data_IF_422001329083
#
_entry.id   IF_422001329083
#
_cell.length_a   1.000
_cell.length_b   1.000
_cell.length_c   1.000
_cell.angle_alpha   90.00
_cell.angle_beta   90.00
_cell.angle_gamma   90.00
#
_symmetry.space_group_name_H-M   'P 1'
#
loop_
_entity.id
_entity.type
_entity.pdbx_description
1 polymer ?
#
# COMPACT_ATOMS: atom_id res chain seq x y z
N UNK A 1 -25.16 10.66 57.49
CA UNK A 1 -23.95 10.37 57.21
C UNK A 1 -23.97 8.82 56.14
N UNK A 2 -25.35 8.29 55.54
CA UNK A 2 -24.40 6.78 55.05
C UNK A 2 -24.34 6.17 54.00
N UNK A 3 -23.80 4.96 53.93
CA UNK A 3 -22.67 4.38 53.01
C UNK A 3 -22.99 4.37 51.80
N UNK A 4 -24.11 4.62 51.12
CA UNK A 4 -24.85 4.25 49.93
C UNK A 4 -24.18 4.95 48.91
N UNK A 5 -23.54 5.99 48.69
CA UNK A 5 -22.78 6.73 47.20
C UNK A 5 -21.98 6.29 47.08
N UNK A 6 -21.03 4.65 46.90
CA UNK A 6 -19.96 4.71 46.18
C UNK A 6 -20.46 3.55 44.78
N UNK A 7 -21.26 3.30 44.15
CA UNK A 7 -21.38 2.74 43.22
C UNK A 7 -21.85 3.50 42.44
N UNK A 8 -20.79 4.42 42.12
CA UNK A 8 -20.52 5.23 40.83
C UNK A 8 -19.84 4.05 39.58
N UNK A 9 -21.07 3.78 38.95
CA UNK A 9 -21.09 3.32 37.56
C UNK A 9 -19.41 3.45 36.93
N UNK A 10 -18.29 2.13 37.40
CA UNK A 10 -17.94 2.10 36.37
C UNK A 10 -18.57 1.34 34.83
N UNK A 11 -18.45 2.46 34.28
CA UNK A 11 -19.28 2.63 32.99
C UNK A 11 -18.13 2.22 32.18
N UNK A 12 -17.78 0.61 32.12
CA UNK A 12 -17.24 -0.52 30.88
C UNK A 12 -17.02 -0.18 29.97
N UNK A 13 -15.59 0.94 29.68
CA UNK A 13 -15.32 1.16 28.51
C UNK A 13 -15.40 0.38 27.42
N UNK A 14 -16.25 1.09 26.36
CA UNK A 14 -16.94 -0.22 25.40
C UNK A 14 -15.64 -0.52 24.95
N UNK A 15 -15.44 -1.90 24.67
CA UNK A 15 -14.78 -2.88 24.04
C UNK A 15 -14.39 -2.41 22.86
N UNK A 16 -12.97 -2.31 22.24
CA UNK A 16 -12.18 -1.76 21.15
C UNK A 16 -13.05 -2.89 20.36
N UNK A 17 -13.63 -2.79 19.41
CA UNK A 17 -14.36 -3.25 18.40
C UNK A 17 -13.32 -3.93 17.31
N UNK A 18 -13.09 -4.79 17.10
CA UNK A 18 -11.82 -5.74 15.77
C UNK A 18 -12.60 -5.18 14.64
N UNK A 19 -12.01 -4.20 13.81
CA UNK A 19 -12.15 -4.40 12.45
C UNK A 19 -11.74 -4.91 11.05
N UNK A 20 -12.76 -4.92 10.12
CA UNK A 20 -11.43 -5.63 9.31
C UNK A 20 -10.32 -5.41 8.78
N UNK A 21 -9.79 -4.16 8.84
CA UNK A 21 -8.36 -3.57 8.62
C UNK A 21 -7.64 -3.73 9.68
N UNK A 22 -8.15 -4.41 10.74
CA UNK A 22 -7.02 -4.71 11.85
C UNK A 22 -6.57 -6.08 11.74
N UNK A 23 -7.44 -6.67 11.24
CA UNK A 23 -7.56 -8.13 10.84
C UNK A 23 -6.26 -8.12 9.93
N UNK A 24 -6.49 -7.71 8.31
CA UNK A 24 -5.85 -7.11 7.41
C UNK A 24 -4.53 -6.90 7.82
N UNK A 25 -4.21 -5.96 8.90
CA UNK A 25 -3.08 -5.41 9.00
C UNK A 25 -2.08 -6.68 9.61
N UNK A 26 -2.56 -7.36 10.62
CA UNK A 26 -1.97 -8.35 11.48
C UNK A 26 -1.56 -9.60 10.71
N UNK A 27 -2.58 -9.90 9.86
CA UNK A 27 -2.18 -10.96 8.23
C UNK A 27 -1.21 -10.74 7.94
N UNK A 28 -0.52 -9.07 7.27
CA UNK A 28 0.22 -8.66 6.49
C UNK A 28 1.39 -8.59 7.34
N UNK A 29 1.30 -8.07 8.74
CA UNK A 29 2.47 -8.38 9.77
C UNK A 29 2.99 -9.58 10.12
N UNK A 30 2.48 -10.50 9.99
CA UNK A 30 2.72 -11.94 10.51
C UNK A 30 3.03 -12.15 9.34
N UNK A 31 2.73 -12.44 7.82
CA UNK A 31 3.43 -12.84 6.70
C UNK A 31 4.46 -12.09 6.33
N UNK A 32 4.74 -10.68 6.64
CA UNK A 32 6.01 -9.83 6.61
C UNK A 32 7.07 -10.43 7.50
N UNK A 33 6.82 -10.87 8.72
CA UNK A 33 7.87 -11.00 9.20
C UNK A 33 8.37 -12.95 9.54
N UNK A 34 7.00 -13.42 8.93
CA UNK A 34 7.72 -15.40 8.35
C UNK A 34 7.99 -14.76 6.69
N UNK A 35 8.52 -13.85 5.95
CA UNK A 35 8.82 -13.48 4.86
C UNK A 35 10.14 -13.13 5.27
N UNK A 36 10.37 -12.17 5.98
CA UNK A 36 11.57 -11.56 6.33
C UNK A 36 12.46 -13.16 7.06
N UNK A 37 12.46 -13.19 7.72
CA UNK A 37 12.90 -14.69 8.05
C UNK A 37 13.50 -15.64 6.96
N UNK A 38 12.30 -15.79 6.17
CA UNK A 38 13.05 -16.82 5.15
C UNK A 38 14.01 -16.39 4.01
N UNK A 39 13.84 -14.78 3.68
CA UNK A 39 14.87 -14.30 2.93
C UNK A 39 16.39 -13.65 3.71
N UNK A 40 16.13 -13.67 5.02
CA UNK A 40 17.55 -13.67 5.72
C UNK A 40 18.44 -14.92 5.57
N UNK A 41 17.25 -15.81 5.97
CA UNK A 41 17.97 -17.25 5.79
C UNK A 41 18.56 -17.68 4.22
N UNK A 42 18.29 -17.39 3.45
CA UNK A 42 18.57 -17.09 2.17
C UNK A 42 19.88 -16.22 1.73
N UNK A 43 20.18 -15.22 2.47
CA UNK A 43 21.19 -14.08 2.55
C UNK A 43 20.87 -13.38 1.04
N UNK A 44 19.53 -13.35 0.81
CA UNK A 44 18.65 -12.35 0.41
C UNK A 44 18.33 -10.67 0.92
N UNK A 45 19.56 -9.90 0.78
CA UNK A 45 19.71 -8.73 1.80
C UNK A 45 18.77 -8.02 1.40
N UNK A 46 18.41 -7.76 0.17
CA UNK A 46 17.96 -6.62 -0.71
C UNK A 46 16.18 -6.73 -0.30
N UNK A 47 15.91 -8.06 -0.57
CA UNK A 47 14.39 -8.54 0.00
C UNK A 47 14.38 -8.29 1.12
N UNK A 48 15.21 -8.69 1.85
CA UNK A 48 14.88 -8.41 3.41
C UNK A 48 15.43 -7.05 4.05
N UNK A 49 16.04 -5.84 3.21
CA UNK A 49 15.35 -4.58 3.60
C UNK A 49 14.05 -4.19 3.37
N UNK A 50 13.23 -4.49 1.74
CA UNK A 50 12.10 -4.03 1.64
C UNK A 50 11.43 -4.59 2.54
N UNK A 51 11.38 -6.36 2.85
CA UNK A 51 10.36 -6.80 4.02
C UNK A 51 10.04 -6.49 5.13
N UNK A 52 11.27 -5.31 5.39
CA UNK A 52 11.48 -4.34 7.12
C UNK A 52 10.91 -3.13 6.67
N UNK A 53 11.06 -2.43 5.60
CA UNK A 53 10.68 -1.15 5.28
C UNK A 53 8.90 -0.97 5.22
N UNK A 54 8.49 -2.49 4.55
CA UNK A 54 7.30 -2.59 4.20
C UNK A 54 6.66 -3.01 5.76
N UNK A 55 6.97 -3.39 6.36
CA UNK A 55 6.18 -4.20 7.90
C UNK A 55 6.04 -2.63 8.37
N UNK A 56 7.30 -1.69 8.73
CA UNK A 56 7.47 -0.71 9.15
C UNK A 56 6.28 0.12 8.71
N UNK A 57 6.08 0.37 7.13
CA UNK A 57 4.74 1.08 6.67
C UNK A 57 3.16 0.38 7.18
N UNK A 58 3.14 -0.85 7.01
CA UNK A 58 2.21 -1.39 7.65
C UNK A 58 1.52 -1.24 8.88
N UNK A 59 2.73 -0.94 9.74
CA UNK A 59 2.25 -0.79 11.40
C UNK A 59 2.12 0.47 11.34
N UNK A 60 2.48 1.54 10.98
CA UNK A 60 2.47 2.93 10.45
C UNK A 60 1.05 3.45 9.85
N UNK A 61 0.65 2.51 8.90
CA UNK A 61 -0.68 2.70 8.16
C UNK A 61 -1.66 2.12 9.27
N UNK A 62 -1.26 0.92 9.66
CA UNK A 62 -2.69 0.50 10.91
C UNK A 62 -3.11 1.48 11.79
N UNK A 63 -1.83 2.29 12.56
CA UNK A 63 -1.85 2.88 13.79
C UNK A 63 -2.59 4.46 13.27
N UNK A 64 -2.03 5.13 12.14
CA UNK A 64 -2.93 5.70 11.44
C UNK A 64 -4.17 6.07 10.99
N UNK A 65 -4.21 5.13 10.41
CA UNK A 65 -5.43 4.61 9.52
C UNK A 65 -6.73 3.72 9.78
N UNK A 66 -6.46 3.03 11.14
CA UNK A 66 -7.46 2.40 11.55
C UNK A 66 -8.71 3.02 11.94
N UNK A 67 -8.90 4.28 12.16
CA UNK A 67 -9.97 5.56 12.33
C UNK A 67 -10.73 5.18 10.95
N UNK A 68 -10.38 5.09 9.84
CA UNK A 68 -10.90 5.03 8.62
C UNK A 68 -11.55 3.46 8.87
N UNK A 69 -12.88 3.82 7.79
CA UNK A 69 -13.36 2.16 7.52
C UNK A 69 -13.33 1.91 5.77
N UNK A 70 -12.25 1.05 5.82
CA UNK A 70 -11.91 0.21 4.66
C UNK A 70 -12.87 -1.20 4.07
N UNK A 71 -13.52 -0.76 3.07
CA UNK A 71 -13.96 -2.01 2.65
C UNK A 71 -12.83 -2.82 1.86
N UNK A 72 -13.76 -4.04 2.33
CA UNK A 72 -12.93 -5.30 2.08
C UNK A 72 -12.17 -5.36 0.58
N UNK A 73 -13.26 -5.07 -0.43
CA UNK A 73 -12.70 -5.28 -1.60
C UNK A 73 -11.52 -4.37 -2.03
N UNK A 74 -11.56 -2.82 -1.23
CA UNK A 74 -10.51 -2.38 -1.30
C UNK A 74 -9.23 -3.14 -0.92
N UNK A 75 -9.41 -3.47 0.45
CA UNK A 75 -8.50 -4.36 1.18
C UNK A 75 -7.75 -5.77 0.02
N UNK A 76 -8.46 -6.17 0.05
CA UNK A 76 -8.38 -7.02 -1.24
C UNK A 76 -7.15 -6.70 -2.53
N UNK A 77 -8.16 -5.63 -3.46
CA UNK A 77 -6.98 -5.19 -4.23
C UNK A 77 -5.38 -4.69 -3.69
N UNK A 78 -5.30 -4.28 -2.41
CA UNK A 78 -4.07 -3.45 -2.01
C UNK A 78 -3.26 -5.19 -1.40
N UNK A 79 -4.15 -6.32 -0.99
CA UNK A 79 -3.50 -7.62 -0.99
C UNK A 79 -2.64 -8.49 -2.67
N UNK A 80 -3.60 -8.13 -3.28
CA UNK A 80 -3.17 -8.53 -4.18
C UNK A 80 -1.81 -7.86 -4.94
N UNK A 81 -2.22 -6.73 -4.88
CA UNK A 81 -0.67 -5.83 -4.90
C UNK A 81 0.46 -5.86 -4.74
N UNK A 82 0.19 -6.20 -3.04
CA UNK A 82 1.44 -6.60 -2.25
C UNK A 82 1.55 -7.85 -2.70
N UNK A 83 1.02 -9.17 -3.12
CA UNK A 83 1.26 -10.46 -3.36
C UNK A 83 2.13 -10.34 -4.63
N UNK A 84 1.88 -9.79 -5.60
CA UNK A 84 2.33 -9.01 -6.89
C UNK A 84 3.66 -8.55 -6.93
N UNK A 85 4.29 -7.62 -5.76
CA UNK A 85 5.42 -7.13 -5.99
C UNK A 85 6.54 -8.34 -5.29
N UNK A 86 5.77 -8.94 -4.06
CA UNK A 86 6.29 -10.41 -4.00
C UNK A 86 6.56 -11.63 -4.29
N UNK A 87 5.81 -11.61 -5.14
CA UNK A 87 5.96 -12.57 -6.30
C UNK A 87 7.09 -12.20 -7.34
N UNK A 88 6.95 -10.86 -7.64
CA UNK A 88 8.39 -10.65 -8.55
C UNK A 88 9.21 -10.79 -8.24
N UNK A 89 9.64 -10.12 -6.49
CA UNK A 89 11.07 -10.56 -5.84
C UNK A 89 11.24 -12.16 -5.85
N UNK A 90 10.21 -12.82 -5.31
CA UNK A 90 10.63 -13.96 -5.30
C UNK A 90 10.41 -15.21 -5.94
N UNK A 91 9.53 -15.15 -6.88
CA UNK A 91 9.62 -16.35 -8.31
C UNK A 91 10.81 -16.07 -8.90
N UNK A 92 11.25 -17.42 -9.17
CA UNK A 92 12.26 -17.16 -10.57
C UNK A 92 11.56 -18.42 -11.65
N UNK A 93 11.93 -18.38 -12.46
CA UNK A 93 11.19 -19.43 -14.04
C UNK A 93 12.19 -19.43 -15.14
N UNK A 94 12.08 -20.37 -15.89
CA UNK A 94 12.67 -20.75 -16.83
C UNK A 94 14.07 -20.79 -16.97
N UNK A 95 14.96 -21.26 -17.97
CA UNK A 95 16.23 -20.91 -18.18
C UNK A 95 16.76 -19.68 -17.81
N UNK A 96 18.14 -20.06 -16.77
CA UNK A 96 18.77 -19.17 -15.86
C UNK A 96 18.31 -18.45 -15.36
N UNK A 97 17.06 -19.49 -14.39
CA UNK A 97 16.37 -19.09 -13.28
C UNK A 97 16.16 -16.95 -13.31
N UNK A 98 15.19 -16.81 -14.23
CA UNK A 98 14.40 -15.57 -14.41
C UNK A 98 13.93 -15.20 -13.39
N UNK A 99 14.15 -13.91 -12.61
CA UNK A 99 13.01 -13.31 -11.63
C UNK A 99 12.13 -12.61 -11.97
N UNK A 100 10.79 -13.19 -12.06
CA UNK A 100 9.54 -12.44 -12.10
C UNK A 100 9.26 -10.70 -12.89
N UNK A 101 10.01 -10.17 -11.83
CA UNK A 101 10.53 -8.54 -12.07
C UNK A 101 11.27 -8.19 -13.49
N UNK A 102 11.56 -9.03 -13.89
CA UNK A 102 13.05 -8.81 -14.84
C UNK A 102 12.23 -9.52 -16.40
N UNK A 103 11.11 -10.09 -15.93
CA UNK A 103 10.26 -10.83 -17.08
C UNK A 103 9.32 -9.21 -17.93
N UNK A 104 9.52 -9.34 -19.35
CA UNK A 104 8.39 -8.46 -20.31
C UNK A 104 7.75 -8.85 -20.62
N UNK A 105 6.66 -8.05 -20.97
CA UNK A 105 5.11 -8.07 -21.78
C UNK A 105 5.22 -6.84 -22.63
N UNK A 106 5.13 -7.23 -23.67
CA UNK A 106 4.88 -5.84 -24.73
C UNK A 106 6.14 -5.00 -24.56
N UNK A 107 7.57 -5.68 -23.82
CA UNK A 107 8.76 -4.84 -23.89
C UNK A 107 8.99 -4.07 -22.68
N UNK A 108 7.80 -4.31 -22.01
CA UNK A 108 7.87 -3.63 -20.78
C UNK A 108 7.91 -4.53 -19.22
N UNK A 109 8.60 -4.16 -18.36
CA UNK A 109 9.17 -5.44 -16.99
C UNK A 109 7.96 -4.91 -16.62
N UNK A 110 7.72 -6.30 -15.67
CA UNK A 110 6.65 -7.06 -15.40
C UNK A 110 6.52 -5.81 -13.72
N UNK A 111 7.42 -5.48 -13.01
CA UNK A 111 7.70 -4.10 -11.93
C UNK A 111 6.80 -3.10 -12.36
N UNK A 112 6.87 -2.53 -14.04
CA UNK A 112 5.87 -1.35 -14.47
C UNK A 112 4.39 -1.83 -14.35
N UNK A 113 3.86 -3.05 -14.51
CA UNK A 113 2.67 -3.38 -14.43
C UNK A 113 2.16 -3.19 -13.09
N UNK A 114 2.96 -3.63 -11.97
CA UNK A 114 2.81 -3.80 -10.84
C UNK A 114 2.74 -2.51 -10.38
N UNK A 115 3.04 -1.49 -10.70
CA UNK A 115 3.22 -0.12 -10.02
C UNK A 115 2.34 0.82 -10.49
N UNK A 116 1.81 0.10 -12.01
CA UNK A 116 0.71 0.73 -12.32
C UNK A 116 -0.76 0.31 -11.64
N UNK A 117 -0.53 -0.60 -11.48
CA UNK A 117 -1.71 -1.50 -10.53
C UNK A 117 -1.83 -0.73 -9.14
N UNK A 118 -0.53 -1.01 -8.64
CA UNK A 118 -0.61 -0.65 -6.94
C UNK A 118 -0.90 0.96 -6.55
N UNK A 119 -0.44 1.76 -7.90
CA UNK A 119 -1.02 2.88 -7.87
C UNK A 119 -2.23 3.53 -8.25
N UNK A 120 -3.18 2.69 -9.22
CA UNK A 120 -4.68 2.76 -8.84
C UNK A 120 -5.30 2.46 -7.82
N UNK A 121 -5.07 1.84 -7.47
CA UNK A 121 -5.44 1.10 -5.92
C UNK A 121 -4.83 1.95 -4.84
N UNK A 122 -4.04 2.70 -4.51
CA UNK A 122 -3.69 3.41 -3.53
C UNK A 122 -4.28 4.78 -4.00
N UNK A 123 -4.43 5.05 -5.10
CA UNK A 123 -4.93 6.45 -5.10
C UNK A 123 -6.07 6.37 -5.49
N UNK A 124 -7.06 5.30 -5.05
CA UNK A 124 -8.40 4.78 -4.55
C UNK A 124 -8.93 4.88 -2.99
N UNK A 125 -7.84 4.09 -2.49
CA UNK A 125 -7.43 4.38 -1.34
C UNK A 125 -7.16 5.37 -0.41
N UNK A 126 -6.45 6.49 -1.25
CA UNK A 126 -6.44 7.75 -0.70
C UNK A 126 -7.89 8.24 -0.97
N UNK A 127 -8.34 8.82 -2.15
CA UNK A 127 -9.58 8.83 -2.33
C UNK A 127 -10.83 8.47 -1.41
N UNK A 128 -10.46 7.40 -0.73
CA UNK A 128 -11.43 7.17 0.64
C UNK A 128 -10.74 7.64 2.05
N UNK A 129 -9.90 7.95 1.84
CA UNK A 129 -9.59 8.29 3.03
C UNK A 129 -9.60 10.05 2.85
N UNK A 130 -9.43 10.85 2.01
CA UNK A 130 -10.53 12.05 1.90
C UNK A 130 -11.69 12.25 2.09
N UNK A 131 -12.36 11.15 1.54
CA UNK A 131 -13.61 11.60 1.54
C UNK A 131 -14.21 11.29 3.15
N UNK A 132 -13.37 10.02 3.97
CA UNK A 132 -13.84 9.89 5.21
C UNK A 132 -13.40 11.03 5.97
N UNK A 133 -12.51 11.53 5.66
CA UNK A 133 -12.01 12.85 6.60
C UNK A 133 -12.59 13.93 6.09
N UNK A 134 -14.10 14.51 5.88
CA UNK A 134 -14.69 14.57 5.18
C UNK A 134 -14.17 16.28 4.23
N UNK A 135 -13.14 16.04 3.58
CA UNK A 135 -12.03 17.17 2.97
C UNK A 135 -12.68 17.44 1.95
N UNK A 136 -12.97 18.79 1.64
CA UNK A 136 -14.22 19.07 -0.16
C UNK A 136 -13.14 19.76 -0.61
N UNK A 137 -12.48 19.29 -1.97
CA UNK A 137 -11.33 19.44 -2.85
C UNK A 137 -12.26 19.66 -3.83
N UNK A 138 -13.15 19.20 -4.33
CA UNK A 138 -14.20 19.67 -5.55
C UNK A 138 -13.74 19.07 -6.86
N UNK A 139 -13.13 19.78 -7.73
CA UNK A 139 -12.88 19.91 -9.01
C UNK A 139 -10.91 19.65 -8.73
N UNK A 140 -10.35 19.94 -7.69
CA UNK A 140 -9.15 19.77 -7.64
C UNK A 140 -8.81 18.40 -6.87
N UNK A 141 -9.93 17.70 -6.91
CA UNK A 141 -9.64 16.07 -6.24
C UNK A 141 -8.94 15.27 -6.84
N UNK A 142 -9.19 14.93 -8.21
CA UNK A 142 -8.32 14.03 -9.04
C UNK A 142 -6.82 14.45 -9.27
N UNK A 143 -6.51 15.75 -9.08
CA UNK A 143 -4.69 16.78 -9.09
C UNK A 143 -4.97 16.37 -7.61
N UNK A 144 -4.90 16.65 -7.07
CA UNK A 144 -4.34 16.31 -5.49
C UNK A 144 -4.16 14.87 -5.11
N UNK A 145 -4.56 13.68 -5.36
CA UNK A 145 -5.27 12.49 -5.44
C UNK A 145 -3.92 11.98 -6.19
N UNK A 146 -3.30 12.34 -7.31
CA UNK A 146 -2.08 11.99 -8.28
C UNK A 146 -0.97 12.53 -7.90
N UNK A 147 -1.02 13.55 -7.06
CA UNK A 147 0.25 13.92 -6.41
C UNK A 147 0.64 13.31 -5.06
N UNK A 148 -0.47 12.96 -3.96
CA UNK A 148 -0.41 12.55 -2.98
C UNK A 148 0.30 11.09 -3.41
N UNK A 149 -0.27 10.42 -4.24
CA UNK A 149 0.20 8.85 -4.98
C UNK A 149 1.59 8.85 -5.60
N UNK A 150 1.91 10.10 -6.13
CA UNK A 150 3.09 10.49 -6.56
C UNK A 150 4.46 10.44 -5.44
N UNK A 151 3.43 11.12 -4.53
CA UNK A 151 4.81 11.62 -3.43
C UNK A 151 4.83 10.22 -2.79
N UNK A 152 3.40 9.02 -2.65
CA UNK A 152 4.03 7.88 -1.53
C UNK A 152 4.85 6.86 -3.36
N UNK A 153 4.62 7.02 -3.83
CA UNK A 153 5.90 6.49 -5.24
C UNK A 153 7.21 7.00 -4.95
N UNK A 154 7.22 7.69 -5.02
CA UNK A 154 8.49 8.49 -5.00
C UNK A 154 9.55 8.38 -3.33
N UNK A 155 8.31 8.32 -2.34
CA UNK A 155 9.58 7.51 -0.64
C UNK A 155 9.53 5.85 -1.23
N UNK A 156 8.56 5.38 -1.82
CA UNK A 156 9.54 3.82 -2.23
C UNK A 156 10.47 4.21 -3.20
N UNK A 157 10.81 4.73 -3.76
CA UNK A 157 11.67 5.03 -5.02
C UNK A 157 12.67 5.43 -4.20
N UNK A 158 12.77 6.36 -3.57
CA UNK A 158 13.89 6.83 -2.15
C UNK A 158 14.51 5.08 -1.24
N UNK A 159 13.24 4.52 -0.92
CA UNK A 159 13.78 3.13 -0.52
C UNK A 159 14.67 2.47 -1.50
N UNK A 160 14.64 2.30 -2.61
CA UNK A 160 14.94 1.33 -3.47
C UNK A 160 16.14 1.86 -4.00
N UNK A 161 16.74 3.17 -4.11
CA UNK A 161 17.93 3.99 -4.56
C UNK A 161 18.89 3.44 -3.25
N UNK A 162 18.12 3.97 -1.93
CA UNK A 162 19.01 3.77 -1.11
C UNK A 162 19.73 2.29 -0.71
N UNK A 163 19.19 1.31 -1.32
CA UNK A 163 19.18 0.22 -1.22
C UNK A 163 20.58 -0.11 -2.45
N UNK A 164 20.47 0.46 -3.31
CA UNK A 164 21.23 0.45 -4.85
C UNK A 164 22.91 0.87 -3.90
N UNK A 165 22.83 1.86 -3.25
CA UNK A 165 23.43 2.80 -2.42
C UNK A 165 23.99 2.05 -1.21
N UNK A 166 23.72 1.14 -0.96
CA UNK A 166 23.97 0.49 0.55
C UNK A 166 24.33 -1.23 -0.06
N UNK A 167 23.71 -2.12 -1.13
CA UNK A 167 23.65 -3.17 -1.23
C UNK A 167 24.51 -3.67 -2.55
N UNK A 168 25.86 -4.08 -2.37
CA UNK A 168 26.69 -5.01 -3.16
C UNK A 168 25.64 -5.14 -4.82
N UNK A 169 24.69 -5.76 -4.60
CA UNK A 169 23.71 -5.97 -5.97
C UNK A 169 21.98 -5.84 -5.48
N UNK A 170 21.69 -5.30 -6.56
CA UNK A 170 20.17 -4.88 -6.37
C UNK A 170 19.64 -5.29 -7.73
N UNK A 171 18.25 -5.95 -7.84
CA UNK A 171 17.72 -5.78 -9.28
C UNK A 171 16.84 -4.54 -9.73
N UNK A 172 16.69 -3.58 -8.62
CA UNK A 172 15.75 -2.44 -8.84
C UNK A 172 16.30 -1.32 -8.43
N UNK A 173 15.66 -0.24 -8.36
CA UNK A 173 16.05 1.05 -7.48
C UNK A 173 17.07 2.26 -8.41
N UNK A 174 17.80 1.40 -9.73
CA UNK A 174 18.59 2.78 -10.46
C UNK A 174 18.08 3.88 -10.69
N UNK A 175 18.76 4.49 -11.34
CA UNK A 175 17.59 5.82 -11.73
C UNK A 175 16.85 5.55 -12.74
N UNK A 176 16.95 4.64 -14.27
CA UNK A 176 16.03 4.85 -15.11
C UNK A 176 14.66 3.87 -14.74
N UNK A 177 15.12 2.88 -13.86
CA UNK A 177 14.31 2.02 -13.05
C UNK A 177 12.83 2.47 -12.85
N UNK A 178 13.75 3.53 -11.80
CA UNK A 178 12.69 4.57 -10.44
C UNK A 178 12.11 5.78 -11.50
N UNK A 179 12.64 5.90 -13.19
CA UNK A 179 11.67 7.27 -13.23
C UNK A 179 10.53 6.61 -14.39
N UNK A 180 10.84 5.22 -14.45
CA UNK A 180 9.44 4.09 -15.51
C UNK A 180 9.02 3.76 -14.01
N UNK A 181 8.98 3.96 -13.12
CA UNK A 181 8.60 3.27 -11.89
C UNK A 181 7.25 4.53 -11.55
N UNK A 182 8.12 5.96 -11.55
CA UNK A 182 6.90 6.93 -11.65
C UNK A 182 6.16 7.38 -12.63
N UNK A 183 6.85 7.30 -13.41
CA UNK A 183 5.39 7.36 -14.83
C UNK A 183 4.85 6.00 -15.24
N UNK A 184 5.07 4.63 -14.58
CA UNK A 184 3.88 3.80 -13.83
C UNK A 184 2.77 4.54 -13.23
N UNK A 185 3.21 5.08 -12.11
CA UNK A 185 2.04 5.10 -10.60
C UNK A 185 1.81 6.43 -11.19
N UNK A 186 2.26 7.37 -12.00
CA UNK A 186 1.28 8.32 -12.62
C UNK A 186 0.16 8.04 -13.39
N UNK A 187 0.67 6.68 -14.53
CA UNK A 187 -0.75 6.52 -15.29
C UNK A 187 -1.39 5.89 -14.94
N UNK A 188 -1.16 5.11 -12.88
CA UNK A 188 -2.23 3.83 -12.32
C UNK A 188 -3.09 5.03 -11.55
N UNK A 189 -2.39 5.98 -10.96
CA UNK A 189 -3.13 7.18 -10.29
C UNK A 189 -4.06 8.11 -11.41
N UNK A 190 -3.84 8.72 -12.42
CA UNK A 190 -4.35 9.24 -13.05
C UNK A 190 -5.80 8.26 -13.75
N UNK A 191 -5.26 7.03 -13.96
CA UNK A 191 -6.72 5.90 -14.02
C UNK A 191 -7.44 6.08 -12.80
N UNK A 192 -6.57 6.04 -12.22
CA UNK A 192 -8.21 5.75 -10.34
C UNK A 192 -8.30 7.07 -10.68
N UNK A 193 -8.03 8.27 -10.26
CA UNK A 193 -9.05 9.95 -10.43
C UNK A 193 -9.85 9.93 -11.43
N UNK A 194 -9.45 8.88 -12.78
CA UNK A 194 -10.44 9.55 -13.73
C UNK A 194 -11.71 8.50 -13.79
N UNK A 195 -11.79 7.21 -13.80
CA UNK A 195 -12.28 6.11 -13.74
C UNK A 195 -12.75 5.88 -12.03
N UNK A 196 -12.00 5.99 -11.13
CA UNK A 196 -12.32 6.01 -9.87
C UNK A 196 -13.89 6.42 -9.21
N UNK A 197 -14.53 7.65 -10.09
CA UNK A 197 -15.77 7.85 -9.80
C UNK A 197 -16.92 7.24 -9.85
N UNK A 198 -17.01 6.02 -10.28
CA UNK A 198 -17.71 4.85 -11.06
C UNK A 198 -17.38 4.03 -9.89
N UNK A 199 -16.19 3.52 -9.00
CA UNK A 199 -16.78 2.81 -8.20
C UNK A 199 -16.43 2.96 -6.31
N UNK A 200 -16.31 4.31 -6.20
CA UNK A 200 -16.36 5.23 -4.66
C UNK A 200 -18.18 5.09 -4.72
N UNK A 201 -19.33 4.91 -5.76
CA UNK A 201 -20.19 4.44 -5.32
C UNK A 201 -21.13 6.01 -4.49
N UNK A 202 -21.20 7.34 -4.90
CA UNK A 202 -21.34 8.45 -4.73
C UNK A 202 -21.65 9.14 -6.05
N UNK A 203 -22.47 8.76 -6.85
CA UNK A 203 -23.61 9.57 -7.66
C UNK A 203 -24.43 9.00 -8.29
N UNK A 204 -26.01 9.14 -8.46
CA UNK A 204 -26.48 10.09 -8.22
C UNK A 204 -27.43 10.80 -7.19
N UNK A 205 -27.09 12.17 -6.68
CA UNK A 205 -28.38 12.99 -6.00
C UNK A 205 -27.49 13.44 -4.98
N UNK A 206 -27.54 14.92 -5.10
CA UNK A 206 -27.26 15.68 -3.88
C UNK A 206 -26.96 17.19 -3.94
N UNK A 207 -28.02 17.79 -4.50
CA UNK A 207 -28.18 19.29 -4.56
C UNK A 207 -26.95 20.44 -4.93
N UNK A 208 -26.83 20.48 -5.97
CA UNK A 208 -26.83 21.74 -6.36
C UNK A 208 -28.25 22.43 -6.76
#
# INVERSE_FOLDING_TARGET
MSPEESNVEAASRPRARVRVFDVWAVANLVLLAGMSWYVYRKADYEFGLYAAVFMVSVAFAWWYLRRFEFPLWLLALVEIGILAHFAGGLIHFGPGNLRLYDHRYFDIRFDKWVHFYNSAVLATAITYIIDGAGVRLRRAKGFVVVLMMLGVGAVWEIVEYTAVMSLARTGVGDYHNNMRDLVANLAGSVTAATLGRWWTGRGPAGNN
#
